data_IF_172693351761
#
_entry.id   IF_172693351761
#
_cell.length_a   1.000
_cell.length_b   1.000
_cell.length_c   1.000
_cell.angle_alpha   90.00
_cell.angle_beta   90.00
_cell.angle_gamma   90.00
#
_symmetry.space_group_name_H-M   'P 1'
#
loop_
_entity.id
_entity.type
_entity.pdbx_description
1 polymer ?
#
# COMPACT_ATOMS: atom_id res chain seq x y z
N UNK A 1 22.31 -27.51 -14.83
CA UNK A 1 20.44 -27.20 -15.17
C UNK A 1 20.32 -26.80 -16.79
N UNK A 2 19.81 -26.96 -17.13
CA UNK A 2 19.33 -26.51 -18.61
C UNK A 2 17.72 -25.95 -18.02
N UNK A 3 18.27 -24.67 -19.06
CA UNK A 3 16.69 -23.68 -19.28
C UNK A 3 15.12 -24.24 -19.75
N UNK A 4 15.38 -25.79 -20.19
CA UNK A 4 14.62 -26.40 -19.71
C UNK A 4 13.95 -27.28 -18.62
N UNK A 5 15.12 -27.42 -17.69
CA UNK A 5 14.40 -28.00 -16.42
C UNK A 5 13.82 -26.83 -15.36
N UNK A 6 14.35 -25.78 -15.85
CA UNK A 6 13.85 -24.33 -14.87
C UNK A 6 12.19 -24.27 -15.37
N UNK A 7 11.65 -23.98 -16.86
CA UNK A 7 10.85 -24.27 -17.06
C UNK A 7 9.65 -25.41 -16.72
N UNK A 8 10.00 -25.98 -16.50
CA UNK A 8 9.18 -27.55 -16.19
C UNK A 8 8.54 -27.43 -14.61
N UNK A 9 9.91 -26.88 -13.77
CA UNK A 9 9.63 -26.41 -12.49
C UNK A 9 8.86 -25.29 -12.13
N UNK A 10 8.45 -24.41 -12.78
CA UNK A 10 7.44 -23.40 -12.68
C UNK A 10 6.42 -23.48 -13.54
N UNK A 11 6.17 -24.97 -14.24
CA UNK A 11 4.86 -25.23 -14.66
C UNK A 11 4.28 -26.31 -13.62
N UNK A 12 5.27 -26.93 -12.90
CA UNK A 12 4.67 -27.63 -12.11
C UNK A 12 4.22 -27.38 -10.69
N UNK A 13 4.74 -26.02 -10.31
CA UNK A 13 4.32 -25.11 -9.05
C UNK A 13 2.83 -25.33 -8.93
N UNK A 14 2.02 -25.88 -8.04
CA UNK A 14 0.71 -25.41 -7.82
C UNK A 14 0.50 -24.02 -7.25
N UNK A 15 1.49 -23.11 -6.83
CA UNK A 15 1.49 -22.13 -6.17
C UNK A 15 1.76 -20.77 -7.36
N UNK A 16 2.18 -21.39 -8.11
CA UNK A 16 2.84 -20.33 -9.48
C UNK A 16 1.09 -19.91 -10.12
N UNK A 17 0.92 -18.33 -9.86
CA UNK A 17 -0.31 -18.13 -10.73
C UNK A 17 0.31 -17.87 -12.37
N UNK A 18 0.07 -18.77 -13.53
CA UNK A 18 0.85 -18.07 -14.88
C UNK A 18 0.35 -16.64 -15.03
N UNK A 19 1.33 -15.66 -15.20
CA UNK A 19 0.97 -14.41 -15.76
C UNK A 19 0.74 -14.31 -17.32
N UNK A 20 -0.05 -15.14 -17.75
CA UNK A 20 -0.15 -15.66 -19.31
C UNK A 20 -0.82 -13.91 -20.01
N UNK A 21 -1.35 -14.22 -21.18
CA UNK A 21 -1.68 -13.09 -21.98
C UNK A 21 -3.07 -12.88 -21.35
N UNK A 22 -3.93 -13.31 -21.07
CA UNK A 22 -5.15 -13.54 -20.43
C UNK A 22 -5.14 -12.56 -19.41
N UNK A 23 -4.45 -12.64 -18.34
CA UNK A 23 -3.99 -12.11 -17.52
C UNK A 23 -3.45 -10.42 -17.49
N UNK A 24 -2.59 -10.24 -18.70
CA UNK A 24 -2.20 -8.89 -18.72
C UNK A 24 -3.52 -8.19 -19.44
N UNK A 25 -4.36 -8.91 -20.07
CA UNK A 25 -5.07 -8.45 -20.55
C UNK A 25 -6.43 -7.71 -19.60
N UNK A 26 -6.29 -8.06 -18.69
CA UNK A 26 -7.42 -7.75 -17.19
C UNK A 26 -6.74 -6.97 -16.09
N UNK A 27 -5.11 -6.91 -16.42
CA UNK A 27 -4.58 -6.34 -15.33
C UNK A 27 -4.25 -4.55 -15.25
N UNK A 28 -5.43 -4.28 -14.22
CA UNK A 28 -5.57 -3.13 -13.65
C UNK A 28 -4.03 -2.63 -13.17
N UNK A 29 -3.80 -1.67 -14.12
CA UNK A 29 -2.57 -0.94 -14.28
C UNK A 29 -2.67 0.42 -12.80
N UNK A 30 -2.87 0.12 -11.79
CA UNK A 30 -2.85 0.51 -10.73
C UNK A 30 -1.44 2.13 -10.61
N UNK A 31 -1.53 3.02 -11.03
CA UNK A 31 -0.05 4.17 -10.92
C UNK A 31 0.04 4.55 -9.15
N UNK A 32 1.32 4.48 -8.63
CA UNK A 32 0.84 4.73 -7.22
C UNK A 32 0.98 6.01 -7.41
N UNK A 33 -0.22 7.18 -6.75
CA UNK A 33 -0.45 8.35 -6.56
C UNK A 33 0.60 9.00 -5.65
N UNK A 34 1.13 9.70 -6.15
CA UNK A 34 2.73 10.48 -5.52
C UNK A 34 1.77 10.81 -4.23
N UNK A 35 2.15 10.99 -3.09
CA UNK A 35 1.60 11.48 -1.52
C UNK A 35 2.38 12.66 -1.77
N UNK A 36 1.27 13.73 -1.77
CA UNK A 36 1.91 15.27 -1.43
C UNK A 36 3.13 15.24 -0.13
N UNK A 37 4.42 16.04 -0.13
CA UNK A 37 5.61 16.29 0.17
C UNK A 37 4.67 17.25 1.34
N UNK A 38 4.36 17.25 2.72
CA UNK A 38 4.17 18.89 3.28
C UNK A 38 5.00 18.78 4.66
N UNK A 39 5.22 20.14 4.86
CA UNK A 39 5.68 19.94 5.96
C UNK A 39 4.86 20.48 7.27
N UNK A 40 4.73 19.98 8.19
CA UNK A 40 3.66 19.94 9.94
C UNK A 40 4.84 20.68 10.81
N UNK A 41 4.50 20.82 11.92
CA UNK A 41 5.20 21.05 12.89
C UNK A 41 4.14 19.75 13.79
N UNK A 42 4.99 19.60 14.61
CA UNK A 42 4.70 18.41 15.42
C UNK A 42 4.91 18.76 16.95
N UNK A 43 4.65 18.30 18.36
CA UNK A 43 4.93 18.29 19.68
C UNK A 43 6.43 17.35 19.44
N UNK A 44 7.29 18.01 20.36
CA UNK A 44 8.70 17.11 20.51
C UNK A 44 8.30 15.87 21.00
N UNK A 45 7.64 15.81 22.41
CA UNK A 45 7.25 14.33 22.69
C UNK A 45 6.48 13.53 22.05
N UNK A 46 5.44 13.84 21.49
CA UNK A 46 4.53 13.32 20.17
C UNK A 46 5.65 12.44 19.13
N UNK A 47 6.31 13.63 18.62
CA UNK A 47 7.65 13.03 17.71
C UNK A 47 8.60 11.55 18.39
N UNK A 48 9.38 12.16 19.69
CA UNK A 48 9.79 11.10 20.21
C UNK A 48 9.28 9.37 20.71
N UNK A 49 7.91 10.01 20.63
CA UNK A 49 7.48 8.66 20.90
C UNK A 49 6.74 7.98 19.83
N UNK A 50 6.63 8.69 19.14
CA UNK A 50 6.37 7.79 17.44
C UNK A 50 7.67 7.53 16.69
N UNK A 51 8.83 7.91 17.00
CA UNK A 51 9.71 7.46 16.74
C UNK A 51 10.54 6.08 17.58
N UNK A 52 9.84 5.98 18.50
CA UNK A 52 10.14 5.27 20.14
C UNK A 52 9.74 3.60 19.14
N UNK A 53 8.40 3.55 18.33
CA UNK A 53 7.92 2.47 17.57
C UNK A 53 8.45 2.21 16.36
N UNK A 54 9.85 2.31 16.54
CA UNK A 54 10.38 2.05 15.20
C UNK A 54 10.47 2.52 13.78
N UNK A 55 10.85 1.90 12.66
CA UNK A 55 11.26 2.18 11.38
C UNK A 55 9.93 3.40 11.09
N UNK A 56 9.54 4.07 10.34
CA UNK A 56 8.59 4.47 9.53
C UNK A 56 7.28 5.45 10.25
N UNK A 57 7.85 6.06 10.70
CA UNK A 57 7.05 6.78 12.42
C UNK A 57 5.68 7.92 10.99
N UNK A 58 6.56 8.41 9.93
CA UNK A 58 5.92 9.27 8.63
C UNK A 58 4.67 8.28 8.25
N UNK A 59 4.90 7.03 7.99
CA UNK A 59 3.72 6.16 7.79
C UNK A 59 2.72 5.97 8.58
N UNK A 60 3.25 5.61 9.99
CA UNK A 60 2.32 5.73 10.82
C UNK A 60 1.34 7.12 11.25
N UNK A 61 2.51 7.98 11.02
CA UNK A 61 1.93 9.36 11.13
C UNK A 61 0.40 9.74 10.04
N UNK A 62 0.67 9.55 9.04
CA UNK A 62 -0.12 8.79 7.66
C UNK A 62 -1.40 8.02 8.30
N UNK A 63 -1.25 7.16 8.41
CA UNK A 63 -2.52 6.24 9.17
C UNK A 63 -3.26 6.43 10.20
N UNK A 64 -2.35 7.15 11.14
CA UNK A 64 -3.40 7.89 12.54
C UNK A 64 -4.01 8.78 11.91
N UNK A 65 -3.75 9.91 10.88
CA UNK A 65 -4.28 11.23 10.41
C UNK A 65 -5.73 10.07 9.66
N UNK A 66 -5.34 9.66 8.55
CA UNK A 66 -5.89 8.27 8.05
C UNK A 66 -7.61 8.06 8.96
N UNK A 67 -7.13 7.36 10.06
CA UNK A 67 -8.19 6.14 10.91
C UNK A 67 -9.03 7.91 11.33
N UNK A 68 -8.12 9.16 11.92
CA UNK A 68 -9.32 10.36 12.42
C UNK A 68 -10.38 10.52 11.01
N UNK A 69 -9.56 10.78 10.06
CA UNK A 69 -10.04 11.27 8.90
C UNK A 69 -11.64 10.19 8.84
N UNK A 70 -11.24 9.08 8.56
CA UNK A 70 -12.24 8.24 8.76
C UNK A 70 -13.34 8.11 9.56
N UNK A 71 -13.15 7.80 11.23
CA UNK A 71 -13.59 7.94 11.73
C UNK A 71 -14.92 9.22 12.33
N UNK A 72 -14.11 10.35 11.79
CA UNK A 72 -14.76 11.81 11.55
C UNK A 72 -16.18 11.37 10.12
N UNK A 73 -15.73 10.95 9.27
CA UNK A 73 -16.64 11.03 7.91
C UNK A 73 -17.58 9.85 8.08
N UNK A 74 -17.01 8.55 8.92
CA UNK A 74 -17.99 7.77 9.40
C UNK A 74 -19.63 8.40 10.00
N UNK A 75 -19.06 9.62 10.85
CA UNK A 75 -20.20 10.40 11.22
C UNK A 75 -20.92 11.37 10.51
N UNK A 76 -20.33 11.64 9.11
CA UNK A 76 -20.63 12.26 7.82
C UNK A 76 -20.68 11.93 6.74
N UNK A 77 -21.80 10.17 6.60
CA UNK A 77 -22.45 10.17 5.58
C UNK A 77 -23.59 11.31 4.88
N UNK A 78 -22.77 11.76 3.89
CA UNK A 78 -23.71 12.66 2.85
C UNK A 78 -22.39 12.67 1.76
N UNK A 79 -21.91 12.27 0.66
CA UNK A 79 -21.79 12.71 -0.74
C UNK A 79 -21.18 11.57 -1.37
N UNK A 80 -21.49 11.35 -2.65
CA UNK A 80 -20.91 10.32 -3.58
C UNK A 80 -20.09 11.39 -4.28
N UNK A 81 -18.91 10.86 -4.50
CA UNK A 81 -17.67 11.12 -5.66
C UNK A 81 -17.86 11.14 -6.91
N UNK A 82 -18.29 12.29 -7.67
CA UNK A 82 -18.39 12.12 -9.06
C UNK A 82 -16.69 12.31 -9.49
#
# INVERSE_FOLDING_TARGET
MSDADSHAAVVSDPDIIPTDEDFWRNAKVVLPERKPTITIRLDADVLAWLKNQGKGYQTRINAILRSYMNAQNDGVSNNPKT
#
